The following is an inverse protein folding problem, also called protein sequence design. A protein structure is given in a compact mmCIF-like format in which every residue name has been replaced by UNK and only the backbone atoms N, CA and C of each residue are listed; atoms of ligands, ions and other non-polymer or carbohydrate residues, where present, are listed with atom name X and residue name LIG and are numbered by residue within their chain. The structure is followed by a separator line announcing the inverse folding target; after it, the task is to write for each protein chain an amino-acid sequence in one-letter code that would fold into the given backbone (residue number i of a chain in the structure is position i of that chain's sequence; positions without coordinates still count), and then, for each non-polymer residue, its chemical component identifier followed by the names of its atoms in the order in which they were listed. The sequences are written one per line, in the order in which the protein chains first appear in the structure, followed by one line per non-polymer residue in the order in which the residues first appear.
data_IF_579905942951
#
_entry.id   IF_579905942951
#
_cell.length_a   1.000
_cell.length_b   1.000
_cell.length_c   1.000
_cell.angle_alpha   90.00
_cell.angle_beta   90.00
_cell.angle_gamma   90.00
#
_symmetry.space_group_name_H-M   'P 1'
#
loop_
_entity.id
_entity.type
_entity.pdbx_description
1 polymer ?
#
# COMPACT_ATOMS: atom_id res chain seq x y z
N UNK A 1 -6.96 -4.63 26.89
CA UNK A 1 -8.15 -5.12 25.61
C UNK A 1 -8.39 -6.54 25.58
N UNK A 2 -9.38 -7.12 25.62
CA UNK A 2 -9.30 -8.25 24.84
C UNK A 2 -9.98 -8.70 23.23
N UNK A 3 -8.51 -9.20 22.88
CA UNK A 3 -8.61 -9.16 21.60
C UNK A 3 -10.27 -9.25 20.60
N UNK A 4 -10.21 -8.42 19.79
CA UNK A 4 -10.51 -8.75 18.08
C UNK A 4 -10.24 -10.14 17.52
N UNK A 5 -11.33 -10.80 18.25
CA UNK A 5 -11.48 -12.27 18.06
C UNK A 5 -12.56 -12.50 16.41
N UNK A 6 -11.90 -11.44 15.42
CA UNK A 6 -12.92 -11.56 14.19
C UNK A 6 -12.64 -12.62 13.44
N UNK A 7 -10.88 -13.21 13.55
CA UNK A 7 -10.89 -14.46 12.84
C UNK A 7 -10.33 -15.70 14.10
N UNK A 8 -10.81 -16.81 13.92
CA UNK A 8 -10.64 -17.94 15.15
C UNK A 8 -9.24 -18.39 14.69
N UNK A 9 -7.94 -18.61 15.47
CA UNK A 9 -7.08 -18.87 16.42
C UNK A 9 -5.87 -19.41 14.90
N UNK A 10 -5.92 -19.13 13.79
CA UNK A 10 -5.55 -19.05 12.85
C UNK A 10 -4.21 -18.45 11.50
N UNK A 11 -3.20 -18.48 12.53
CA UNK A 11 -2.05 -17.48 12.75
C UNK A 11 -1.70 -17.34 10.83
N UNK A 12 -2.06 -17.95 10.11
CA UNK A 12 -1.46 -18.26 8.72
C UNK A 12 -2.65 -17.35 7.95
N UNK A 13 -3.85 -17.59 7.90
CA UNK A 13 -4.97 -16.67 7.65
C UNK A 13 -4.60 -15.16 8.01
N UNK A 14 -4.34 -14.98 9.11
CA UNK A 14 -3.92 -13.52 9.57
C UNK A 14 -3.00 -12.83 8.67
N UNK A 15 -2.08 -13.48 8.57
CA UNK A 15 -0.92 -13.17 7.93
C UNK A 15 -1.31 -12.81 6.09
N UNK A 16 -2.27 -13.91 5.47
CA UNK A 16 -2.50 -13.61 4.13
C UNK A 16 -3.35 -12.32 3.99
N UNK A 17 -4.33 -12.32 5.01
CA UNK A 17 -5.09 -10.93 5.47
C UNK A 17 -4.21 -9.64 5.19
N UNK A 18 -3.33 -9.62 5.78
CA UNK A 18 -2.68 -8.45 6.25
C UNK A 18 -1.46 -8.17 5.10
N UNK A 19 -1.31 -8.96 4.48
CA UNK A 19 -0.29 -8.96 3.40
C UNK A 19 -1.20 -8.64 2.65
N UNK A 20 -2.30 -9.12 2.11
CA UNK A 20 -3.22 -8.62 0.85
C UNK A 20 -3.87 -7.20 0.89
N UNK A 21 -4.03 -6.54 2.39
CA UNK A 21 -4.56 -5.44 2.91
C UNK A 21 -3.28 -4.41 2.52
N UNK A 22 -1.89 -4.85 2.54
CA UNK A 22 -0.84 -3.72 2.77
C UNK A 22 -0.64 -3.84 1.08
N UNK A 23 -1.13 -4.90 0.11
CA UNK A 23 -0.73 -4.76 -1.00
C UNK A 23 -1.90 -4.03 -1.91
N UNK A 24 -3.15 -3.59 -1.36
CA UNK A 24 -4.25 -3.58 -1.80
C UNK A 24 -3.95 -1.38 -2.11
N UNK A 25 -3.40 -1.52 -0.41
CA UNK A 25 -3.26 -0.11 0.12
C UNK A 25 -2.02 0.80 -0.69
N UNK A 26 -0.83 -0.12 -1.22
CA UNK A 26 -0.20 0.11 -2.01
C UNK A 26 -0.19 0.58 -3.27
N UNK A 27 -0.95 -0.33 -4.50
CA UNK A 27 -1.59 -0.12 -4.88
C UNK A 27 -2.76 0.65 -5.67
N UNK A 28 -3.39 0.81 -4.38
CA UNK A 28 -4.39 2.24 -4.34
C UNK A 28 -3.81 3.50 -4.31
N UNK A 29 -2.74 3.40 -3.70
CA UNK A 29 -1.54 4.74 -3.53
C UNK A 29 -0.79 4.81 -4.84
N UNK A 30 -0.27 4.12 -5.25
CA UNK A 30 0.46 4.47 -6.44
C UNK A 30 -0.48 4.69 -7.65
N UNK A 31 -1.93 4.00 -7.73
CA UNK A 31 -2.09 4.94 -9.01
C UNK A 31 -2.82 6.06 -8.24
N UNK A 32 -3.03 6.46 -7.01
CA UNK A 32 -3.77 7.77 -6.25
C UNK A 32 -2.28 8.96 -6.49
N UNK A 33 -1.39 8.42 -6.25
CA UNK A 33 0.13 9.42 -6.66
C UNK A 33 -0.04 9.62 -8.52
N UNK A 34 -0.04 8.68 -9.16
CA UNK A 34 0.08 8.66 -10.59
C UNK A 34 -1.25 9.94 -11.05
N UNK A 35 -2.23 10.26 -10.69
CA UNK A 35 -3.73 10.60 -10.71
C UNK A 35 -3.37 12.53 -10.19
N UNK A 36 -2.47 12.35 -8.93
CA UNK A 36 -2.20 13.71 -7.84
C UNK A 36 -1.49 14.45 -8.75
N UNK A 37 0.28 13.44 -9.56
CA UNK A 37 0.93 14.01 -10.27
C UNK A 37 0.44 14.53 -11.70
N UNK A 38 -0.15 14.03 -12.10
CA UNK A 38 -1.01 14.30 -13.48
C UNK A 38 -1.83 15.68 -13.70
N UNK A 39 -2.95 15.60 -12.43
CA UNK A 39 -3.27 16.86 -12.02
C UNK A 39 -2.62 18.18 -12.04
N UNK A 40 -1.42 17.57 -11.26
CA UNK A 40 -0.35 18.67 -10.88
C UNK A 40 0.51 19.46 -12.55
N UNK A 41 0.43 18.22 -13.13
CA UNK A 41 1.50 18.79 -14.07
C UNK A 41 0.52 20.02 -15.10
N UNK A 42 -0.86 19.20 -15.05
CA UNK A 42 -1.42 19.49 -16.24
C UNK A 42 -2.05 21.36 -15.65
N UNK A 43 -2.38 21.10 -14.51
CA UNK A 43 -2.67 22.48 -14.16
C UNK A 43 -1.25 22.97 -13.90
N UNK A 44 -0.45 22.91 -13.91
CA UNK A 44 1.43 23.84 -13.71
C UNK A 44 1.79 24.45 -14.99
N UNK A 45 0.95 23.19 -16.55
CA UNK A 45 0.96 23.93 -17.90
C UNK A 45 0.26 24.45 -18.39
N UNK A 46 -1.01 24.34 -17.73
CA UNK A 46 -1.67 25.14 -18.18
C UNK A 46 -1.70 26.84 -17.66
N UNK A 47 -1.00 27.16 -16.37
CA UNK A 47 -0.95 28.47 -15.80
C UNK A 47 0.50 29.38 -16.60
N UNK A 48 1.51 28.23 -17.09
CA UNK A 48 2.68 28.32 -18.03
C UNK A 48 1.89 28.85 -19.66
N UNK A 49 0.88 28.33 -19.95
CA UNK A 49 0.69 29.28 -21.09
C UNK A 49 -0.16 30.32 -20.82
N UNK A 50 -1.44 30.67 -19.67
CA UNK A 50 -1.42 32.04 -19.56
C UNK A 50 -0.65 33.37 -19.71
N UNK A 51 0.23 32.63 -18.59
CA UNK A 51 1.62 33.47 -19.03
C UNK A 51 1.93 33.82 -19.92
N UNK A 52 2.19 32.96 -20.87
CA UNK A 52 2.67 33.09 -22.29
C UNK A 52 2.33 33.38 -23.24
N UNK A 53 0.83 33.89 -23.53
CA UNK A 53 -0.70 34.32 -24.23
C UNK A 53 -0.40 35.48 -23.41
N UNK A 54 -0.37 35.68 -22.31
CA UNK A 54 -0.94 37.49 -21.98
C UNK A 54 -2.35 37.40 -21.77
N UNK A 55 -3.17 36.68 -21.84
CA UNK A 55 -4.52 36.55 -21.62
C UNK A 55 -4.74 36.41 -20.05
N UNK A 56 -5.08 37.99 -19.43
CA UNK A 56 -5.39 37.29 -17.79
C UNK A 56 -6.75 37.00 -17.76
N UNK A 57 -7.31 35.89 -17.39
CA UNK A 57 -8.55 34.66 -17.67
C UNK A 57 -9.04 34.18 -16.67
N UNK A 58 -8.07 33.15 -15.73
CA UNK A 58 -8.15 32.12 -14.76
C UNK A 58 -6.86 31.29 -14.40
N UNK A 59 -6.47 31.91 -13.29
CA UNK A 59 -5.51 31.68 -12.40
C UNK A 59 -5.98 30.96 -11.73
N UNK A 60 -5.28 29.68 -12.07
CA UNK A 60 -5.29 28.20 -11.77
C UNK A 60 -4.65 27.52 -10.57
N UNK A 61 -4.99 28.23 -9.29
CA UNK A 61 -4.74 27.96 -8.14
C UNK A 61 -5.20 26.27 -7.66
N UNK A 62 -3.52 25.49 -7.12
CA UNK A 62 -4.16 24.19 -6.21
C UNK A 62 -5.47 24.18 -5.81
N UNK A 63 -6.44 23.93 -5.48
CA UNK A 63 -7.24 23.78 -4.63
C UNK A 63 -7.16 22.63 -3.52
N UNK A 64 -8.05 23.05 -2.38
CA UNK A 64 -7.54 22.35 -1.14
C UNK A 64 -7.47 20.88 -1.67
N UNK A 65 -9.01 20.48 -2.08
CA UNK A 65 -9.03 19.35 -2.28
C UNK A 65 -7.58 18.34 -3.02
N UNK A 66 -6.79 19.06 -4.10
CA UNK A 66 -5.72 18.46 -3.98
C UNK A 66 -4.87 17.90 -2.96
N UNK A 67 -3.99 18.92 -2.32
CA UNK A 67 -3.46 18.75 -0.65
C UNK A 67 -3.66 17.66 0.08
N UNK A 68 -5.36 17.54 -0.05
CA UNK A 68 -6.22 16.57 0.41
C UNK A 68 -6.13 14.93 -0.16
N UNK A 69 -6.32 15.24 -1.32
CA UNK A 69 -5.76 14.06 -2.06
C UNK A 69 -4.40 13.61 -2.11
N UNK A 70 -3.36 14.90 -2.02
CA UNK A 70 -1.88 14.78 -1.81
C UNK A 70 -1.56 13.51 -0.24
N UNK A 71 -1.74 13.75 0.65
CA UNK A 71 -1.69 14.04 2.01
C UNK A 71 -2.39 11.83 1.78
N UNK A 72 -3.58 12.09 1.77
CA UNK A 72 -4.20 11.08 1.73
C UNK A 72 -2.96 10.07 1.16
N UNK A 73 -2.69 10.15 -0.54
CA UNK A 73 -2.44 9.18 -1.33
C UNK A 73 -0.87 8.82 -0.06
N UNK A 74 -0.16 9.93 -0.03
CA UNK A 74 0.93 9.25 1.14
C UNK A 74 0.85 8.52 2.08
N UNK A 75 -0.04 9.11 2.79
CA UNK A 75 -0.63 7.69 4.18
C UNK A 75 -1.22 6.84 3.58
N UNK A 76 -1.95 6.17 2.56
CA UNK A 76 -2.11 4.78 2.28
C UNK A 76 -0.79 4.30 1.29
N UNK A 77 -0.14 5.05 0.77
CA UNK A 77 1.51 4.36 0.50
C UNK A 77 2.11 3.64 1.96
N UNK A 78 2.61 4.91 2.83
CA UNK A 78 2.79 4.49 4.33
C UNK A 78 2.25 3.73 4.97
N UNK A 79 0.98 3.71 4.86
CA UNK A 79 0.14 2.42 5.62
C UNK A 79 0.51 1.34 5.16
N UNK A 80 0.52 0.98 3.53
CA UNK A 80 0.61 -0.22 2.55
C UNK A 80 2.18 -1.09 2.73
N UNK A 81 3.41 0.07 2.75
CA UNK A 81 4.88 -0.46 3.35
C UNK A 81 4.88 -0.84 4.70
N UNK A 82 4.15 0.00 5.95
CA UNK A 82 4.16 -0.53 7.12
C UNK A 82 3.66 -1.71 7.43
N UNK A 83 2.28 -1.98 6.92
CA UNK A 83 1.77 -3.22 7.03
C UNK A 83 2.55 -4.66 6.57
N UNK A 84 3.10 -4.14 5.09
CA UNK A 84 3.69 -5.49 4.32
C UNK A 84 5.32 -5.68 5.61
N UNK A 85 6.01 -4.32 6.18
CA UNK A 85 7.29 -4.51 6.97
C UNK A 85 6.84 -5.30 7.89
N UNK A 86 6.06 -4.99 9.29
CA UNK A 86 5.69 -5.46 9.94
C UNK A 86 5.37 -6.57 10.16
N UNK A 87 4.55 -7.33 8.97
CA UNK A 87 4.25 -8.89 8.73
C UNK A 87 5.87 -9.69 8.55
N UNK A 88 7.05 -9.02 8.15
CA UNK A 88 8.77 -9.26 7.51
C UNK A 88 9.39 -9.12 8.53
N UNK A 89 8.66 -7.90 9.97
CA UNK A 89 9.42 -8.23 10.92
C UNK A 89 8.57 -9.42 11.54
N UNK A 90 7.86 -9.52 11.51
CA UNK A 90 7.26 -10.80 13.02
C UNK A 90 8.24 -12.12 12.59
N UNK A 91 8.15 -12.44 11.44
CA UNK A 91 9.50 -13.31 10.53
C UNK A 91 11.05 -12.74 11.03
N UNK A 92 11.54 -11.93 11.50
CA UNK A 92 12.69 -11.65 12.17
C UNK A 92 13.09 -11.12 13.36
N UNK A 93 12.23 -11.52 14.55
CA UNK A 93 12.47 -11.74 15.93
C UNK A 93 13.74 -12.71 15.89
N UNK A 94 15.08 -12.33 16.65
CA UNK A 94 15.69 -13.16 17.02
C UNK A 94 15.19 -13.67 18.71
N UNK A 95 15.11 -15.28 18.51
CA UNK A 95 14.28 -15.86 19.30
C UNK A 95 15.53 -15.55 20.35
N UNK A 96 15.87 -15.05 21.21
CA UNK A 96 16.64 -15.08 22.78
C UNK A 96 16.25 -16.12 23.70
N UNK A 97 15.84 -17.47 22.79
CA UNK A 97 16.12 -18.44 24.30
C UNK A 97 14.24 -18.58 24.39
N UNK A 98 13.84 -19.97 23.66
CA UNK A 98 13.18 -20.71 23.93
C UNK A 98 12.85 -21.80 22.97
N UNK A 99 12.71 -23.32 23.41
CA UNK A 99 13.10 -24.38 22.55
C UNK A 99 11.60 -24.51 22.12
N UNK A 100 10.99 -24.67 20.68
CA UNK A 100 10.43 -25.71 20.09
C UNK A 100 10.59 -25.38 18.30
N UNK A 101 11.20 -26.44 17.68
CA UNK A 101 10.71 -26.12 16.01
C UNK A 101 9.54 -26.18 15.37
N UNK A 102 9.72 -25.04 14.60
CA UNK A 102 8.57 -25.66 13.65
C UNK A 102 9.66 -24.84 12.27
N UNK A 103 10.17 -25.42 11.18
CA UNK A 103 10.40 -25.59 10.12
C UNK A 103 9.72 -25.14 9.23
N UNK A 104 10.01 -23.62 9.02
CA UNK A 104 9.63 -23.44 7.39
C UNK A 104 9.66 -23.94 6.11
N UNK A 105 8.62 -24.75 5.39
CA UNK A 105 8.56 -24.87 4.56
C UNK A 105 7.97 -23.96 3.15
N UNK A 106 8.64 -23.63 2.21
CA UNK A 106 7.92 -23.24 1.59
C UNK A 106 6.62 -24.45 0.23
N UNK A 107 6.01 -23.56 -0.30
CA UNK A 107 4.53 -24.26 -0.57
C UNK A 107 5.18 -25.48 -2.45
N UNK A 108 4.99 -26.33 -2.38
CA UNK A 108 5.86 -27.54 -3.37
C UNK A 108 4.29 -27.54 -3.85
N UNK A 109 3.59 -26.84 -5.25
CA UNK A 109 3.06 -26.87 -6.49
C UNK A 109 3.07 -28.63 -6.65
N UNK A 110 1.70 -28.60 -5.83
CA UNK A 110 0.67 -30.19 -6.26
C UNK A 110 0.92 -29.92 -7.64
N UNK A 111 1.77 -30.71 -8.80
CA UNK A 111 1.73 -30.71 -10.67
C UNK A 111 1.32 -32.65 -10.79
N UNK A 112 -0.07 -32.22 -10.58
CA UNK A 112 -0.55 -33.38 -11.22
C UNK A 112 -0.04 -35.01 -11.81
N UNK A 113 -0.23 -36.21 -11.73
CA UNK A 113 -0.14 -37.39 -12.16
C UNK A 113 -0.31 -38.19 -11.05
N UNK A 114 -1.85 -38.66 -11.41
CA UNK A 114 -2.45 -39.73 -12.43
C UNK A 114 -1.45 -41.19 -12.22
N UNK A 115 -2.12 -42.56 -12.39
CA UNK A 115 -1.83 -44.10 -12.71
C UNK A 115 -1.20 -44.09 -11.24
N UNK A 116 -1.49 -45.57 -10.84
CA UNK A 116 -2.17 -46.70 -11.49
C UNK A 116 -2.61 -47.84 -10.08
#
# INVERSE_FOLDING_TARGET
MKCTKLISNQVHQKYKFSLAAGTLFLLGGLSGAIAVLWYAVDTVQKYRLEVSLGIPGVTYELGYSYWMAAAGTICTCVTGILLIVANCSSTWTPRRGRKHPRVCLPPVSQRKGTYL
#
